data_IF_899561559599
#
_entry.id   IF_899561559599
#
_cell.length_a   1.000
_cell.length_b   1.000
_cell.length_c   1.000
_cell.angle_alpha   90.00
_cell.angle_beta   90.00
_cell.angle_gamma   90.00
#
_symmetry.space_group_name_H-M   'P 1'
#
loop_
_entity.id
_entity.type
_entity.pdbx_description
1 polymer ?
#
# COMPACT_ATOMS: atom_id res chain seq x y z
N UNK A 1 36.99 -1.91 -1.18
CA UNK A 1 35.75 -1.57 -1.65
C UNK A 1 36.13 0.00 -0.98
N UNK A 2 35.96 0.93 -2.21
CA UNK A 2 35.73 2.20 -1.62
C UNK A 2 34.33 2.47 -2.10
N UNK A 3 33.78 3.21 -0.87
CA UNK A 3 32.42 3.80 -0.32
C UNK A 3 32.66 4.62 -0.79
N UNK A 4 31.92 5.14 -1.87
CA UNK A 4 31.12 6.52 -2.05
C UNK A 4 30.04 7.21 -1.71
N UNK A 5 29.66 7.25 -0.38
CA UNK A 5 28.65 7.89 0.18
C UNK A 5 28.50 9.24 0.37
N UNK A 6 28.03 10.18 -0.65
CA UNK A 6 27.61 11.25 -0.77
C UNK A 6 25.58 11.35 -1.15
N UNK A 7 25.01 11.42 0.31
CA UNK A 7 24.03 12.11 0.46
C UNK A 7 23.00 11.11 0.04
N UNK A 8 23.21 9.70 -0.06
CA UNK A 8 21.76 8.53 -0.41
C UNK A 8 21.26 8.15 1.06
N UNK A 9 19.70 8.85 0.89
CA UNK A 9 19.12 7.86 1.40
C UNK A 9 18.60 6.70 1.91
N UNK A 10 19.75 6.02 3.04
CA UNK A 10 18.94 4.18 2.53
C UNK A 10 17.66 4.42 3.23
N UNK A 11 17.16 3.82 1.85
CA UNK A 11 15.63 3.24 2.21
C UNK A 11 16.19 2.16 2.58
N UNK A 12 15.69 1.66 4.11
CA UNK A 12 15.85 0.42 4.67
C UNK A 12 14.87 -0.20 4.20
N UNK A 13 14.83 -1.23 3.16
CA UNK A 13 13.24 -1.91 3.41
C UNK A 13 13.18 -3.15 4.74
N UNK A 14 12.84 -2.42 5.88
CA UNK A 14 12.15 -3.00 6.82
C UNK A 14 12.28 -4.91 6.90
N UNK A 15 12.79 -5.37 7.80
CA UNK A 15 13.20 -6.67 7.69
C UNK A 15 11.63 -7.19 7.03
N UNK A 16 11.06 -7.91 6.20
CA UNK A 16 9.84 -8.62 5.34
C UNK A 16 9.51 -9.75 6.89
N UNK A 17 8.65 -8.85 7.97
CA UNK A 17 7.66 -9.90 8.53
C UNK A 17 7.02 -10.44 7.65
N UNK A 18 6.87 -11.75 7.83
CA UNK A 18 5.60 -12.48 7.13
C UNK A 18 4.15 -11.97 7.48
N UNK A 19 3.81 -11.91 6.36
CA UNK A 19 2.22 -11.13 6.77
C UNK A 19 1.26 -12.21 6.16
N UNK A 20 1.73 -13.16 5.83
CA UNK A 20 1.20 -14.71 5.00
C UNK A 20 -0.13 -15.03 6.28
N UNK A 21 -0.14 -14.60 7.67
CA UNK A 21 -0.92 -14.64 8.53
C UNK A 21 -1.93 -13.87 8.49
N UNK A 22 -1.17 -12.31 8.18
CA UNK A 22 -2.16 -11.36 8.41
C UNK A 22 -3.56 -11.27 6.96
N UNK A 23 -2.97 -11.49 6.01
CA UNK A 23 -3.96 -11.73 4.39
C UNK A 23 -4.80 -12.96 5.06
N UNK A 24 -3.93 -14.25 5.42
CA UNK A 24 -5.04 -15.11 5.96
C UNK A 24 -6.38 -15.08 6.95
N UNK A 25 -5.96 -14.48 7.31
CA UNK A 25 -7.31 -14.20 8.17
C UNK A 25 -8.44 -13.29 7.98
N UNK A 26 -8.19 -12.23 7.29
CA UNK A 26 -9.83 -11.86 6.33
C UNK A 26 -10.27 -12.83 5.35
N UNK A 27 -9.57 -14.02 4.75
CA UNK A 27 -10.23 -14.71 4.17
C UNK A 27 -11.39 -15.51 5.29
N UNK A 28 -10.62 -15.97 6.26
CA UNK A 28 -11.19 -16.71 7.78
C UNK A 28 -12.44 -16.52 7.97
N UNK A 29 -12.47 -15.07 8.26
CA UNK A 29 -13.55 -14.27 8.33
C UNK A 29 -14.52 -14.31 7.83
N UNK A 30 -14.44 -14.10 6.52
CA UNK A 30 -14.97 -13.77 4.94
C UNK A 30 -16.14 -15.67 5.20
N UNK A 31 -15.12 -16.77 4.89
CA UNK A 31 -15.69 -17.75 5.70
C UNK A 31 -16.51 -18.06 6.31
N UNK A 32 -16.49 -17.64 7.40
CA UNK A 32 -16.99 -17.50 8.71
C UNK A 32 -18.49 -16.81 8.36
N UNK A 33 -18.53 -15.44 7.80
CA UNK A 33 -19.85 -14.77 7.54
C UNK A 33 -20.40 -15.63 6.51
N UNK A 34 -19.89 -16.05 5.64
CA UNK A 34 -20.69 -16.97 4.70
C UNK A 34 -21.47 -18.45 5.51
N UNK A 35 -20.39 -18.83 6.40
CA UNK A 35 -21.44 -19.59 7.30
C UNK A 35 -22.35 -19.37 8.20
N UNK A 36 -22.31 -18.26 8.35
CA UNK A 36 -23.02 -17.57 9.46
C UNK A 36 -24.78 -17.44 8.67
N UNK A 37 -23.96 -16.56 7.40
CA UNK A 37 -25.56 -16.61 6.42
C UNK A 37 -26.28 -17.67 5.85
N UNK A 38 -25.35 -18.64 5.99
CA UNK A 38 -26.24 -20.09 5.77
C UNK A 38 -27.07 -20.70 6.61
N UNK A 39 -26.09 -20.31 8.27
CA UNK A 39 -27.32 -20.82 8.96
C UNK A 39 -28.51 -19.53 9.47
N UNK A 40 -28.40 -18.68 8.94
CA UNK A 40 -29.76 -17.86 9.37
C UNK A 40 -30.62 -17.85 8.17
N UNK A 41 -30.16 -18.44 6.61
CA UNK A 41 -30.96 -18.97 5.66
C UNK A 41 -31.62 -19.88 5.61
N UNK A 42 -31.24 -20.71 6.64
CA UNK A 42 -31.66 -22.31 7.32
C UNK A 42 -32.83 -22.27 7.82
N UNK A 43 -33.92 -22.26 7.92
CA UNK A 43 -35.35 -21.52 8.91
C UNK A 43 -35.63 -23.19 9.90
N UNK A 44 -34.98 -24.28 9.69
CA UNK A 44 -34.88 -25.39 10.45
C UNK A 44 -34.44 -25.02 11.59
N UNK A 45 -33.08 -24.53 11.37
CA UNK A 45 -32.43 -24.69 13.27
C UNK A 45 -32.81 -23.37 13.56
N UNK A 46 -33.26 -23.68 14.72
CA UNK A 46 -34.37 -22.73 16.13
C UNK A 46 -33.19 -22.14 16.71
N UNK A 47 -31.73 -22.51 16.43
CA UNK A 47 -30.80 -22.07 17.92
C UNK A 47 -30.00 -20.77 17.50
N UNK A 48 -29.99 -20.05 18.32
CA UNK A 48 -28.96 -18.65 17.63
C UNK A 48 -27.65 -18.73 17.71
N UNK A 49 -26.64 -18.65 16.66
CA UNK A 49 -25.49 -19.23 15.84
C UNK A 49 -24.68 -18.43 17.22
N UNK A 50 -24.65 -18.09 18.33
CA UNK A 50 -23.58 -17.46 19.35
C UNK A 50 -22.12 -17.59 18.82
N UNK A 51 -22.03 -18.90 19.13
CA UNK A 51 -20.78 -19.66 18.97
C UNK A 51 -19.71 -19.05 17.37
N UNK A 52 -20.76 -18.94 16.28
CA UNK A 52 -19.97 -18.44 15.30
C UNK A 52 -19.52 -17.01 15.46
N UNK A 53 -20.52 -16.21 15.90
CA UNK A 53 -20.85 -15.15 16.51
C UNK A 53 -19.52 -14.56 16.99
N UNK A 54 -19.05 -15.32 17.72
CA UNK A 54 -17.99 -15.24 19.08
C UNK A 54 -16.77 -15.40 18.32
N UNK A 55 -16.80 -16.29 17.21
CA UNK A 55 -15.24 -17.20 16.66
C UNK A 55 -15.49 -15.59 15.72
N UNK A 56 -16.15 -15.20 15.01
CA UNK A 56 -16.03 -14.13 14.17
C UNK A 56 -15.38 -12.50 14.81
N UNK A 57 -15.69 -12.63 15.69
CA UNK A 57 -15.48 -11.29 17.24
C UNK A 57 -14.01 -11.47 17.66
N UNK A 58 -13.49 -12.87 18.11
CA UNK A 58 -12.41 -12.90 18.08
C UNK A 58 -11.38 -13.10 17.04
N UNK A 59 -11.87 -13.03 16.32
CA UNK A 59 -10.71 -13.32 14.81
C UNK A 59 -10.69 -11.64 14.24
N UNK A 60 -11.84 -11.16 14.03
CA UNK A 60 -11.57 -9.54 14.31
C UNK A 60 -10.74 -8.80 15.23
N UNK A 61 -11.01 -9.32 16.19
CA UNK A 61 -9.43 -8.77 17.61
C UNK A 61 -8.44 -8.62 16.96
N UNK A 62 -8.22 -10.27 16.99
CA UNK A 62 -7.12 -10.82 16.30
C UNK A 62 -6.69 -10.06 15.49
N UNK A 63 -6.79 -9.87 14.37
CA UNK A 63 -6.46 -8.71 13.12
C UNK A 63 -6.19 -7.58 13.94
N UNK A 64 -7.28 -7.00 14.28
CA UNK A 64 -6.44 -5.66 15.04
C UNK A 64 -5.39 -4.99 15.48
N UNK A 65 -4.99 -6.01 16.31
CA UNK A 65 -4.31 -6.42 17.48
C UNK A 65 -2.49 -7.06 16.61
N UNK A 66 -3.23 -7.68 15.37
CA UNK A 66 -1.78 -8.21 14.67
C UNK A 66 -1.56 -7.07 13.45
N UNK A 67 -2.40 -5.99 13.32
CA UNK A 67 -2.24 -5.22 11.95
C UNK A 67 -1.27 -3.62 12.59
N UNK A 68 -0.58 -3.71 13.85
CA UNK A 68 -0.59 -2.59 14.20
C UNK A 68 0.34 -1.19 13.81
N UNK A 69 0.79 -1.37 12.73
CA UNK A 69 2.10 -0.64 11.92
C UNK A 69 1.88 -0.35 10.12
N UNK A 70 1.03 -0.23 9.95
CA UNK A 70 1.16 -0.45 8.29
C UNK A 70 0.04 0.89 7.99
N UNK A 71 1.01 2.27 8.25
CA UNK A 71 0.03 3.23 7.56
C UNK A 71 -0.32 3.07 6.02
N UNK A 72 -1.22 2.89 5.99
CA UNK A 72 -1.66 2.91 4.18
C UNK A 72 -1.97 4.45 3.81
N UNK A 73 -1.54 4.63 2.63
CA UNK A 73 -1.81 6.05 2.63
C UNK A 73 -3.39 6.12 2.05
N UNK A 74 -3.90 7.32 2.64
CA UNK A 74 -5.72 7.52 2.51
C UNK A 74 -5.92 7.51 1.11
N UNK A 75 -5.18 7.72 -0.02
CA UNK A 75 -5.48 7.98 -1.09
C UNK A 75 -5.96 6.37 -1.92
N UNK A 76 -4.76 5.29 -1.42
CA UNK A 76 -5.05 3.80 -1.84
C UNK A 76 -6.26 3.57 -0.96
N UNK A 77 -6.74 3.76 0.36
CA UNK A 77 -7.61 3.08 1.19
C UNK A 77 -9.13 3.93 0.42
N UNK A 78 -9.39 4.82 0.08
CA UNK A 78 -10.13 5.74 -0.81
C UNK A 78 -10.40 4.87 -2.72
N UNK A 79 -9.16 5.07 -3.16
CA UNK A 79 -8.64 3.98 -4.52
C UNK A 79 -9.67 2.77 -4.61
N UNK A 80 -9.08 1.97 -3.25
CA UNK A 80 -9.58 0.02 -3.07
C UNK A 80 -11.15 0.09 -2.90
N UNK A 81 -11.13 1.11 -1.89
CA UNK A 81 -13.08 1.72 -1.56
C UNK A 81 -14.05 2.14 -2.92
N UNK A 82 -13.45 2.53 -3.71
CA UNK A 82 -14.70 2.75 -4.80
C UNK A 82 -14.36 1.34 -5.89
N UNK A 83 -13.74 0.49 -5.51
CA UNK A 83 -14.06 -1.03 -6.48
C UNK A 83 -12.87 -0.83 -7.25
N UNK A 84 -12.25 0.04 -7.42
CA UNK A 84 -10.99 0.07 -8.55
C UNK A 84 -10.22 -0.97 -7.99
N UNK A 85 -9.25 -1.59 -9.69
CA UNK A 85 -8.08 -2.28 -9.69
C UNK A 85 -6.99 -1.75 -8.65
N UNK A 86 -6.45 -2.78 -7.72
CA UNK A 86 -5.56 -2.40 -7.02
C UNK A 86 -3.88 -2.35 -7.36
N UNK A 87 -3.77 -3.12 -8.68
CA UNK A 87 -2.53 -2.79 -9.23
C UNK A 87 -2.82 -1.55 -9.89
N UNK A 88 -4.15 -0.99 -10.83
CA UNK A 88 -4.20 0.11 -11.29
C UNK A 88 -3.49 1.39 -10.76
N UNK A 89 -3.86 1.28 -9.24
CA UNK A 89 -3.44 2.24 -8.47
C UNK A 89 -1.65 2.54 -8.73
N UNK A 90 -1.22 1.42 -8.09
CA UNK A 90 0.42 1.34 -8.22
C UNK A 90 0.93 1.66 -9.58
N UNK A 91 0.07 1.12 -10.73
CA UNK A 91 0.61 2.08 -12.11
C UNK A 91 0.38 3.11 -12.55
N UNK A 92 -0.53 4.01 -11.95
CA UNK A 92 -1.06 5.25 -12.13
C UNK A 92 0.21 5.83 -11.32
N UNK A 93 0.54 5.68 -10.05
CA UNK A 93 1.64 6.22 -9.08
C UNK A 93 2.71 6.14 -9.79
N UNK A 94 3.23 4.81 -10.33
CA UNK A 94 4.41 4.85 -11.02
C UNK A 94 4.72 5.64 -12.45
N UNK A 95 3.51 6.10 -13.29
CA UNK A 95 3.11 6.98 -14.55
C UNK A 95 3.61 8.65 -13.56
N UNK A 96 3.18 8.62 -12.63
CA UNK A 96 3.51 9.72 -12.06
C UNK A 96 5.11 10.15 -11.57
N UNK A 97 5.28 9.25 -10.98
CA UNK A 97 6.81 9.72 -10.68
C UNK A 97 7.60 9.36 -11.94
N UNK A 98 7.55 8.97 -12.91
CA UNK A 98 8.20 8.93 -13.83
C UNK A 98 8.23 10.33 -14.71
N UNK A 99 6.82 10.79 -14.85
CA UNK A 99 6.27 12.17 -15.37
C UNK A 99 7.46 13.14 -14.30
N UNK A 100 7.34 12.79 -13.31
CA UNK A 100 7.75 13.89 -12.44
C UNK A 100 9.28 14.13 -12.71
N UNK A 101 9.98 12.99 -12.73
CA UNK A 101 11.64 12.32 -13.25
C UNK A 101 12.24 13.11 -14.15
N UNK A 102 11.10 13.34 -15.59
CA UNK A 102 11.58 13.85 -16.78
C UNK A 102 11.22 15.32 -16.44
N UNK A 103 10.28 15.41 -15.68
CA UNK A 103 10.49 17.46 -15.66
C UNK A 103 11.50 17.81 -14.88
N UNK A 104 11.88 16.93 -13.88
CA UNK A 104 13.46 17.75 -12.58
C UNK A 104 14.50 17.09 -14.24
N UNK A 105 14.90 16.00 -14.90
CA UNK A 105 15.97 15.87 -15.98
C UNK A 105 15.58 17.08 -16.42
N UNK A 106 14.72 17.55 -17.29
CA UNK A 106 14.51 19.02 -18.26
C UNK A 106 15.12 20.33 -17.50
N UNK A 107 14.04 20.27 -16.73
CA UNK A 107 14.90 21.45 -15.82
C UNK A 107 16.31 21.76 -15.52
N UNK A 108 17.02 20.29 -15.46
CA UNK A 108 18.35 20.37 -14.76
C UNK A 108 19.01 20.94 -16.30
N UNK A 109 18.49 20.04 -17.31
CA UNK A 109 18.98 20.22 -18.81
C UNK A 109 19.13 22.00 -19.11
N UNK A 110 18.13 22.01 -18.98
CA UNK A 110 17.93 23.86 -19.17
C UNK A 110 19.14 24.81 -18.30
N UNK A 111 18.96 24.45 -17.18
CA UNK A 111 19.62 25.03 -16.02
C UNK A 111 21.35 24.90 -16.44
N UNK A 112 21.72 24.05 -16.88
CA UNK A 112 22.92 24.00 -17.82
C UNK A 112 23.22 24.12 -18.85
N UNK A 113 22.19 24.53 -19.70
CA UNK A 113 22.33 25.30 -20.72
C UNK A 113 22.31 26.71 -20.66
N UNK A 114 21.28 27.19 -19.87
CA UNK A 114 21.54 28.56 -19.34
C UNK A 114 23.20 29.00 -18.44
N UNK A 115 23.30 27.66 -17.75
CA UNK A 115 24.65 27.84 -17.06
C UNK A 115 25.83 28.27 -18.32
N UNK A 116 26.02 27.72 -19.22
CA UNK A 116 27.23 27.73 -20.62
C UNK A 116 27.01 28.75 -21.44
N UNK A 117 25.83 29.39 -21.56
CA UNK A 117 25.41 30.64 -22.10
C UNK A 117 25.61 32.07 -20.97
N UNK A 118 25.75 31.61 -19.76
CA UNK A 118 26.50 32.71 -18.97
C UNK A 118 28.17 32.77 -18.70
N UNK A 119 28.52 31.45 -18.82
CA UNK A 119 30.32 31.66 -18.79
C UNK A 119 30.49 32.22 -20.25
N UNK A 120 29.81 31.35 -21.27
CA UNK A 120 30.60 32.24 -22.91
C UNK A 120 30.23 34.10 -22.69
N UNK A 121 29.60 34.48 -22.14
CA UNK A 121 28.84 35.81 -21.81
C UNK A 121 30.35 36.42 -21.36
N UNK A 122 30.76 35.97 -20.13
CA UNK A 122 31.94 36.37 -19.26
C UNK A 122 33.32 36.29 -20.25
N UNK A 123 33.08 35.24 -20.82
CA UNK A 123 34.63 35.00 -21.43
C UNK A 123 34.57 36.08 -23.04
N UNK A 124 33.91 37.02 -23.25
CA UNK A 124 33.41 38.29 -23.95
C UNK A 124 33.65 39.71 -23.75
#
# INVERSE_FOLDING_TARGET
>A
MRSYMKDGLRIGFTKETSTDHIEALPLEIARKFELLSGICDNRSIQEFPAAIIKEIVEMCNDLRDLAPHYNMPEEYVEYVRENKDVLGYFEESENNLKGEEMRIINKRRIFDVFRSMMEKMEEM
#
